data_IF_340334098291
#
_entry.id   IF_340334098291
#
_cell.length_a   1.000
_cell.length_b   1.000
_cell.length_c   1.000
_cell.angle_alpha   90.00
_cell.angle_beta   90.00
_cell.angle_gamma   90.00
#
_symmetry.space_group_name_H-M   'P 1'
#
loop_
_entity.id
_entity.type
_entity.pdbx_description
1 polymer ?
#
# COMPACT_ATOMS: atom_id res chain seq x y z
N UNK A 1 7.51 -19.50 18.52
CA UNK A 1 6.84 -20.61 17.80
C UNK A 1 7.24 -21.92 18.86
N UNK A 2 6.19 -23.10 18.50
CA UNK A 2 6.56 -24.09 19.45
C UNK A 2 7.49 -25.35 18.44
N UNK A 3 8.53 -24.25 17.86
CA UNK A 3 9.27 -25.35 17.25
C UNK A 3 10.46 -25.37 17.53
N UNK A 4 11.13 -24.67 19.05
CA UNK A 4 12.46 -24.75 19.84
C UNK A 4 12.05 -25.35 21.30
N UNK A 5 12.44 -26.76 21.33
CA UNK A 5 12.15 -27.75 22.66
C UNK A 5 12.95 -27.15 23.73
N UNK A 6 12.99 -25.67 24.80
CA UNK A 6 13.26 -25.22 25.78
C UNK A 6 12.79 -24.20 25.90
N UNK A 7 11.40 -23.60 25.47
CA UNK A 7 10.80 -22.42 25.94
C UNK A 7 9.59 -22.97 26.90
N UNK A 8 9.50 -24.39 27.08
CA UNK A 8 8.64 -24.67 28.11
C UNK A 8 8.86 -25.84 28.59
N UNK A 9 9.01 -26.30 29.79
CA UNK A 9 9.39 -27.45 30.52
C UNK A 9 8.42 -28.77 30.56
N UNK A 10 8.48 -29.46 29.65
CA UNK A 10 7.12 -30.46 30.29
C UNK A 10 6.77 -30.43 28.86
N UNK A 11 7.31 -30.11 27.40
CA UNK A 11 6.39 -29.23 26.17
C UNK A 11 6.36 -30.81 25.51
N UNK A 12 5.01 -31.02 25.22
CA UNK A 12 4.00 -32.21 24.10
C UNK A 12 3.83 -31.05 23.17
N UNK A 13 4.29 -31.21 21.82
CA UNK A 13 3.76 -30.67 20.63
C UNK A 13 2.97 -31.22 20.28
N UNK A 14 2.30 -32.09 20.85
CA UNK A 14 0.81 -32.58 20.72
C UNK A 14 -0.43 -32.05 21.19
N UNK A 15 0.15 -31.11 22.65
CA UNK A 15 -0.33 -30.65 23.30
C UNK A 15 -0.19 -29.29 23.20
N UNK A 16 0.20 -28.94 22.26
CA UNK A 16 0.85 -27.46 22.61
C UNK A 16 -0.44 -26.00 22.41
N UNK A 17 -1.09 -26.64 21.58
CA UNK A 17 -2.83 -25.79 22.06
C UNK A 17 -2.92 -25.74 23.13
N UNK A 18 -2.94 -26.63 24.54
CA UNK A 18 -3.25 -26.06 25.75
C UNK A 18 -2.42 -25.19 26.18
N UNK A 19 -1.59 -24.74 25.75
CA UNK A 19 -0.34 -23.73 26.55
C UNK A 19 -0.77 -22.16 26.37
N UNK A 20 -1.73 -22.12 24.95
CA UNK A 20 -2.34 -21.21 24.95
C UNK A 20 -3.61 -20.92 25.67
N UNK A 21 -3.94 -19.73 26.20
CA UNK A 21 -4.99 -19.48 27.09
C UNK A 21 -6.17 -19.01 25.82
N UNK A 22 -6.34 -19.72 25.37
CA UNK A 22 -7.49 -19.73 23.98
C UNK A 22 -8.50 -20.96 24.43
N UNK A 23 -9.63 -20.98 23.61
CA UNK A 23 -10.72 -21.85 23.92
C UNK A 23 -10.41 -22.31 22.50
N UNK A 24 -10.38 -24.11 22.34
CA UNK A 24 -10.40 -24.72 21.11
C UNK A 24 -11.42 -24.47 20.47
N UNK A 25 -12.86 -23.90 20.63
CA UNK A 25 -13.84 -23.20 19.28
C UNK A 25 -12.75 -21.87 19.30
N UNK A 26 -12.32 -21.43 20.01
CA UNK A 26 -11.27 -19.74 19.43
C UNK A 26 -10.40 -20.23 18.88
N UNK A 27 -9.68 -21.41 19.05
CA UNK A 27 -8.58 -21.29 17.83
C UNK A 27 -8.79 -21.89 16.60
N UNK A 28 -10.20 -23.01 16.59
CA UNK A 28 -11.10 -22.79 15.43
C UNK A 28 -11.40 -22.05 14.28
N UNK A 29 -12.18 -20.95 14.85
CA UNK A 29 -12.59 -19.67 14.44
C UNK A 29 -11.21 -18.62 14.32
N UNK A 30 -10.00 -18.88 14.81
CA UNK A 30 -8.83 -18.26 14.22
C UNK A 30 -8.47 -18.99 12.84
N UNK A 31 -8.01 -20.08 13.06
CA UNK A 31 -7.45 -20.98 11.70
C UNK A 31 -8.69 -20.39 10.81
N UNK A 32 -9.81 -20.84 11.05
CA UNK A 32 -11.27 -20.15 9.44
C UNK A 32 -10.79 -19.48 9.23
N UNK A 33 -10.46 -17.77 10.16
CA UNK A 33 -10.62 -17.01 9.89
C UNK A 33 -9.27 -16.43 8.60
N UNK A 34 -8.35 -17.18 9.10
CA UNK A 34 -7.09 -17.27 8.59
C UNK A 34 -7.32 -17.87 7.36
N UNK A 35 -7.61 -18.82 7.05
CA UNK A 35 -7.82 -19.63 5.85
C UNK A 35 -9.01 -18.23 4.69
N UNK A 36 -9.98 -18.12 5.43
CA UNK A 36 -10.71 -17.20 5.11
C UNK A 36 -10.62 -15.79 4.29
N UNK A 37 -9.25 -15.05 5.24
CA UNK A 37 -8.58 -14.11 4.40
C UNK A 37 -7.47 -14.38 3.53
N UNK A 38 -7.13 -15.50 3.54
CA UNK A 38 -6.15 -15.94 2.42
C UNK A 38 -6.71 -16.28 1.55
N UNK A 39 -7.87 -16.44 1.38
CA UNK A 39 -8.61 -17.04 -0.15
C UNK A 39 -9.70 -15.52 -0.68
N UNK A 40 -9.85 -14.77 0.70
CA UNK A 40 -10.51 -13.64 -0.27
C UNK A 40 -9.77 -12.11 -0.36
N UNK A 41 -9.28 -12.01 0.61
CA UNK A 41 -8.82 -10.78 1.06
C UNK A 41 -6.72 -10.43 0.90
N UNK A 42 -6.70 -11.69 0.86
CA UNK A 42 -5.09 -11.70 0.65
C UNK A 42 -5.00 -10.77 -1.14
N UNK A 43 -3.99 -9.73 -1.00
CA UNK A 43 -3.40 -8.98 -2.39
C UNK A 43 -2.29 -9.27 -2.45
N UNK A 44 -1.98 -8.64 -3.53
CA UNK A 44 -0.15 -8.87 -3.65
C UNK A 44 -0.15 -7.07 -4.42
N UNK A 45 0.70 -6.48 -3.90
CA UNK A 45 1.41 -5.13 -4.80
C UNK A 45 2.94 -5.02 -4.75
N UNK A 46 3.76 -4.81 -6.01
CA UNK A 46 5.38 -4.96 -6.06
C UNK A 46 5.62 -6.42 -5.72
N UNK A 47 6.17 -6.67 -4.39
CA UNK A 47 6.73 -7.37 -3.88
C UNK A 47 6.02 -8.09 -2.50
N UNK A 48 5.28 -6.96 -1.92
CA UNK A 48 4.75 -7.20 -0.76
C UNK A 48 3.35 -7.88 -0.66
N UNK A 49 2.98 -8.64 0.10
CA UNK A 49 1.42 -9.21 0.32
C UNK A 49 0.94 -8.49 1.34
N UNK A 50 -0.60 -8.19 1.43
CA UNK A 50 -0.95 -7.53 2.52
C UNK A 50 -2.80 -7.88 2.50
N UNK A 51 -3.60 -7.87 3.76
CA UNK A 51 -4.83 -7.72 3.74
C UNK A 51 -5.75 -6.28 3.46
N UNK A 52 -6.36 -6.44 2.87
CA UNK A 52 -7.39 -5.23 3.28
C UNK A 52 -9.03 -5.50 3.62
N UNK A 53 -9.25 -5.51 5.06
CA UNK A 53 -9.96 -6.24 5.61
C UNK A 53 -10.93 -5.07 6.39
N UNK A 54 -12.21 -4.74 5.80
CA UNK A 54 -13.44 -4.45 6.06
C UNK A 54 -13.33 -4.22 7.58
N UNK A 55 -13.66 -3.22 8.23
CA UNK A 55 -14.05 -3.34 9.89
C UNK A 55 -15.45 -2.55 10.05
N UNK A 56 -16.52 -2.82 10.42
CA UNK A 56 -17.48 -2.42 10.55
C UNK A 56 -17.73 -1.65 12.07
N UNK A 57 -17.64 -0.89 11.93
CA UNK A 57 -17.59 -0.14 13.26
C UNK A 57 -18.77 -0.05 14.29
N UNK A 58 -20.52 0.27 13.42
CA UNK A 58 -21.45 0.12 14.13
C UNK A 58 -22.31 -0.25 12.55
N UNK A 59 -22.58 -1.55 13.74
CA UNK A 59 -24.03 -2.31 13.32
C UNK A 59 -23.43 -3.66 12.86
N UNK A 60 -24.58 -4.15 12.10
CA UNK A 60 -23.92 -5.82 11.76
C UNK A 60 -23.53 -5.50 10.18
N UNK A 61 -22.78 -6.75 9.96
CA UNK A 61 -21.80 -6.82 8.71
C UNK A 61 -23.08 -6.87 7.72
N UNK A 62 -22.44 -5.65 6.51
CA UNK A 62 -23.19 -5.48 5.45
C UNK A 62 -22.76 -6.71 4.20
N UNK A 63 -23.56 -7.84 4.36
CA UNK A 63 -23.43 -8.65 3.59
C UNK A 63 -23.17 -8.12 1.90
N UNK A 64 -23.99 -7.78 1.09
CA UNK A 64 -23.57 -7.23 -0.10
C UNK A 64 -22.07 -6.24 0.14
N UNK A 65 -21.61 -5.75 0.76
CA UNK A 65 -20.10 -5.22 0.53
C UNK A 65 -19.07 -6.53 0.29
N UNK A 66 -19.37 -6.99 1.70
CA UNK A 66 -18.75 -8.25 1.82
C UNK A 66 -18.70 -8.91 0.86
N UNK A 67 -19.62 -9.51 0.14
CA UNK A 67 -19.67 -9.70 -1.25
C UNK A 67 -18.66 -9.53 -2.65
N UNK A 68 -18.99 -8.58 -2.65
CA UNK A 68 -18.26 -7.67 -3.09
C UNK A 68 -17.00 -7.39 -3.28
N UNK A 69 -16.49 -7.31 -1.97
CA UNK A 69 -14.60 -7.14 -1.77
C UNK A 69 -14.22 -8.38 -1.74
N UNK A 70 -15.00 -9.63 -1.83
CA UNK A 70 -14.72 -10.74 -1.98
C UNK A 70 -15.15 -11.20 -3.45
N UNK A 71 -15.45 -10.64 -3.96
CA UNK A 71 -15.86 -10.68 -5.44
C UNK A 71 -14.72 -9.90 -6.31
N UNK A 72 -14.50 -8.71 -5.84
CA UNK A 72 -13.48 -8.26 -6.61
C UNK A 72 -11.89 -8.61 -7.19
N UNK A 73 -12.18 -9.68 -6.70
CA UNK A 73 -10.31 -9.93 -7.03
C UNK A 73 -10.60 -10.78 -8.39
N UNK A 74 -12.08 -11.59 -9.02
CA UNK A 74 -11.91 -11.77 -10.09
C UNK A 74 -11.76 -11.39 -10.95
N UNK A 75 -11.43 -9.65 -11.01
CA UNK A 75 -11.00 -9.03 -11.96
C UNK A 75 -10.14 -8.24 -12.01
N UNK A 76 -9.17 -8.18 -13.06
CA UNK A 76 -8.09 -8.02 -13.24
C UNK A 76 -7.41 -6.59 -13.12
N UNK A 77 -7.59 -6.46 -11.81
CA UNK A 77 -7.45 -5.07 -11.28
C UNK A 77 -6.47 -4.80 -9.67
N UNK A 78 -5.48 -5.60 -9.68
CA UNK A 78 -4.52 -5.97 -8.40
C UNK A 78 -3.08 -5.47 -8.76
N UNK A 79 -3.02 -4.01 -9.62
CA UNK A 79 -2.15 -3.84 -9.46
C UNK A 79 -1.31 -2.87 -8.85
N UNK A 80 -1.75 -2.12 -8.03
CA UNK A 80 -1.68 -0.95 -6.72
C UNK A 80 -2.93 -0.66 -5.86
N UNK A 81 -2.00 -0.43 -4.73
CA UNK A 81 -2.97 -0.52 -2.96
C UNK A 81 -4.19 0.97 -3.53
N UNK A 82 -4.18 1.40 -4.53
CA UNK A 82 -5.35 2.11 -4.63
C UNK A 82 -6.14 2.23 -5.88
N UNK A 83 -5.60 1.20 -6.70
CA UNK A 83 -6.67 0.61 -7.81
C UNK A 83 -7.70 -0.10 -7.74
N UNK A 84 -7.76 0.07 -6.84
CA UNK A 84 -9.18 -0.32 -6.52
C UNK A 84 -10.20 0.71 -6.35
N UNK A 85 -9.80 1.68 -7.46
CA UNK A 85 -9.95 3.36 -7.26
C UNK A 85 -11.41 3.45 -7.83
N UNK A 86 -12.45 2.58 -8.89
CA UNK A 86 -13.27 2.76 -8.88
C UNK A 86 -14.24 2.18 -8.36
N UNK A 87 -14.70 0.88 -8.41
CA UNK A 87 -15.64 -0.11 -7.62
C UNK A 87 -15.33 -0.20 -6.61
N UNK A 88 -14.07 -0.28 -5.82
CA UNK A 88 -14.72 -0.45 -4.25
C UNK A 88 -15.11 0.43 -3.85
N UNK A 89 -14.83 1.86 -4.41
CA UNK A 89 -15.31 2.74 -3.84
C UNK A 89 -16.55 3.26 -4.05
N UNK A 90 -17.15 3.13 -5.34
CA UNK A 90 -18.36 2.85 -5.47
C UNK A 90 -19.38 2.53 -4.65
N UNK A 91 -18.88 0.93 -4.31
CA UNK A 91 -19.81 -0.09 -3.28
C UNK A 91 -19.67 0.43 -2.07
N UNK A 92 -18.31 1.48 -1.71
CA UNK A 92 -18.30 1.69 -0.36
C UNK A 92 -18.75 2.92 0.02
N UNK A 93 -19.41 3.71 -1.13
CA UNK A 93 -19.82 5.30 -0.84
C UNK A 93 -21.13 5.37 -0.07
N UNK A 94 -21.45 4.47 -0.09
CA UNK A 94 -22.94 4.27 0.64
C UNK A 94 -22.51 4.05 2.47
N UNK A 95 -21.64 3.29 2.59
CA UNK A 95 -21.12 3.11 4.02
C UNK A 95 -20.01 3.92 4.82
N UNK A 96 -19.44 5.11 4.28
CA UNK A 96 -18.50 5.86 4.42
C UNK A 96 -18.67 6.04 6.28
N UNK A 97 -19.68 6.19 6.86
CA UNK A 97 -19.81 6.57 8.50
C UNK A 97 -19.62 4.93 9.33
N UNK A 98 -19.54 4.02 8.72
CA UNK A 98 -20.02 2.27 9.21
C UNK A 98 -19.28 1.69 9.34
N UNK A 99 -17.82 1.64 8.23
CA UNK A 99 -16.91 0.97 8.09
C UNK A 99 -15.45 1.70 8.12
N UNK A 100 -14.62 1.17 8.75
CA UNK A 100 -13.28 1.20 8.19
C UNK A 100 -12.55 0.40 7.58
N UNK A 101 -11.29 0.25 7.20
CA UNK A 101 -10.37 -0.62 6.84
C UNK A 101 -9.38 -0.87 7.59
N UNK A 102 -8.78 -1.46 7.74
CA UNK A 102 -7.49 -2.46 7.69
C UNK A 102 -6.74 -3.06 6.72
N UNK A 103 -5.25 -2.54 6.59
CA UNK A 103 -4.16 -2.87 6.21
C UNK A 103 -3.46 -3.26 6.83
N UNK A 104 -2.91 -4.91 6.83
CA UNK A 104 -1.92 -5.75 7.76
C UNK A 104 -1.37 -6.46 6.08
N UNK A 105 0.35 -5.47 6.10
CA UNK A 105 1.17 -5.69 5.15
C UNK A 105 2.18 -7.24 5.97
N UNK A 106 2.25 -8.06 4.86
CA UNK A 106 2.92 -9.24 5.60
C UNK A 106 3.95 -9.50 4.37
N UNK A 107 5.03 -10.07 5.54
CA UNK A 107 6.17 -10.74 4.80
C UNK A 107 6.72 -12.17 5.00
N UNK A 108 5.84 -13.04 3.97
CA UNK A 108 6.40 -14.34 3.57
C UNK A 108 7.77 -14.96 4.12
N UNK A 109 7.17 -15.78 5.42
CA UNK A 109 8.92 -16.44 6.04
C UNK A 109 8.32 -18.09 5.31
N UNK A 110 9.08 -18.78 5.49
CA UNK A 110 9.61 -20.09 5.27
C UNK A 110 7.69 -21.36 5.63
N UNK A 111 7.67 -22.10 4.72
CA UNK A 111 5.91 -22.51 4.79
C UNK A 111 4.86 -21.36 5.33
N UNK A 112 3.99 -21.94 6.02
CA UNK A 112 2.80 -20.61 6.36
C UNK A 112 2.66 -19.76 7.26
N UNK A 113 4.41 -19.37 7.34
CA UNK A 113 4.32 -18.14 8.78
C UNK A 113 5.01 -16.99 7.97
N UNK A 114 4.21 -15.94 8.00
CA UNK A 114 4.58 -14.42 7.59
C UNK A 114 4.80 -13.26 8.92
N UNK A 115 5.38 -12.37 8.72
CA UNK A 115 5.75 -11.56 9.55
C UNK A 115 4.63 -10.48 9.35
N UNK A 116 3.83 -9.55 10.11
CA UNK A 116 3.63 -8.27 9.93
C UNK A 116 4.49 -7.27 10.06
N UNK A 117 4.79 -6.75 9.11
CA UNK A 117 5.99 -5.57 8.69
C UNK A 117 5.08 -4.40 9.14
N UNK A 118 3.68 -3.82 8.79
CA UNK A 118 3.07 -2.67 8.63
C UNK A 118 1.65 -3.43 8.98
N UNK A 119 1.29 -2.55 10.10
CA UNK A 119 -0.47 -2.38 10.36
C UNK A 119 -1.16 -1.60 10.51
N UNK A 120 -2.28 -0.89 9.63
CA UNK A 120 -2.88 0.01 9.98
C UNK A 120 -4.10 0.56 9.38
N UNK A 121 -4.59 0.65 11.15
CA UNK A 121 -6.09 0.35 11.46
C UNK A 121 -7.06 1.64 10.76
N UNK A 122 -7.94 1.91 11.23
CA UNK A 122 -8.91 3.06 11.09
C UNK A 122 -8.70 3.67 9.67
N UNK A 123 -8.59 3.33 8.88
CA UNK A 123 -8.93 3.82 7.65
C UNK A 123 -10.08 4.08 6.55
N UNK A 124 -10.80 5.03 6.65
CA UNK A 124 -11.92 5.54 6.56
C UNK A 124 -11.75 5.25 4.70
N UNK A 125 -12.93 4.72 4.40
CA UNK A 125 -12.77 4.81 2.40
C UNK A 125 -13.03 6.31 2.14
N UNK A 126 -13.41 6.96 2.36
CA UNK A 126 -13.22 8.59 2.18
C UNK A 126 -12.58 8.85 2.14
N UNK A 127 -10.98 8.06 2.99
CA UNK A 127 -9.64 8.59 2.76
C UNK A 127 -8.62 7.94 1.35
N UNK A 128 -9.35 6.67 1.45
CA UNK A 128 -9.22 6.33 0.21
C UNK A 128 -9.28 6.96 -1.03
N UNK A 129 -10.25 7.35 -1.09
CA UNK A 129 -11.31 8.40 -2.29
C UNK A 129 -10.68 9.54 -2.33
N UNK A 130 -10.25 9.88 -1.41
CA UNK A 130 -9.47 11.39 -1.40
C UNK A 130 -7.90 11.22 -1.69
N UNK A 131 -7.18 10.19 -1.34
CA UNK A 131 -5.91 9.51 -1.99
C UNK A 131 -6.19 9.59 -3.50
N UNK A 132 -7.12 8.93 -4.01
CA UNK A 132 -7.25 8.97 -5.56
C UNK A 132 -7.68 10.78 -6.27
N UNK A 133 -8.47 10.88 -5.53
CA UNK A 133 -9.22 12.03 -6.48
C UNK A 133 -7.22 13.05 -6.31
N UNK A 134 -6.96 13.22 -4.92
CA UNK A 134 -5.64 13.96 -5.08
C UNK A 134 -4.28 13.82 -6.41
N UNK A 135 -4.43 12.28 -6.56
CA UNK A 135 -3.79 11.57 -7.43
C UNK A 135 -4.01 11.64 -8.71
N UNK A 136 -5.20 11.53 -8.74
CA UNK A 136 -5.59 12.18 -10.54
C UNK A 136 -5.65 13.45 -10.52
N UNK A 137 -6.16 14.56 -10.24
CA UNK A 137 -6.02 15.98 -10.01
C UNK A 137 -4.42 15.74 -10.37
N UNK A 138 -3.82 15.59 -9.20
CA UNK A 138 -1.82 16.07 -9.72
C UNK A 138 -1.52 15.46 -10.75
N UNK A 139 -1.76 14.15 -11.23
CA UNK A 139 -1.28 14.04 -12.33
C UNK A 139 -2.02 14.44 -14.07
N UNK A 140 -3.08 15.22 -13.75
CA UNK A 140 -3.78 16.01 -15.12
C UNK A 140 -2.99 17.42 -14.92
N UNK A 141 -1.92 17.73 -14.53
CA UNK A 141 -1.56 19.23 -14.00
C UNK A 141 -0.97 19.03 -15.36
N UNK A 142 -0.74 20.12 -16.24
CA UNK A 142 -0.22 20.73 -17.56
C UNK A 142 1.42 19.95 -17.09
N UNK A 143 2.12 20.48 -16.21
CA UNK A 143 3.85 20.18 -16.48
C UNK A 143 3.48 18.71 -16.63
N UNK A 144 2.99 17.69 -16.25
CA UNK A 144 3.10 16.15 -16.45
C UNK A 144 2.40 15.73 -17.70
N UNK A 145 1.77 16.15 -18.37
CA UNK A 145 0.51 16.10 -19.53
C UNK A 145 0.87 16.44 -21.10
N UNK A 146 1.24 17.96 -20.76
CA UNK A 146 1.30 18.76 -22.18
C UNK A 146 2.97 18.56 -22.76
N UNK A 147 2.56 17.88 -24.09
CA UNK A 147 4.04 17.28 -24.49
C UNK A 147 4.98 18.64 -25.16
N UNK A 148 4.39 20.06 -24.91
CA UNK A 148 5.49 21.22 -25.28
C UNK A 148 6.42 21.29 -24.47
N UNK A 149 5.99 21.34 -23.03
CA UNK A 149 6.35 20.78 -21.72
C UNK A 149 7.22 20.25 -21.65
N UNK A 150 7.06 19.07 -21.62
CA UNK A 150 7.78 17.85 -21.55
C UNK A 150 9.26 17.52 -22.63
N UNK A 151 8.73 18.28 -24.53
CA UNK A 151 9.84 18.42 -24.86
C UNK A 151 10.96 19.33 -24.61
N UNK A 152 10.67 20.41 -23.58
CA UNK A 152 11.64 21.39 -23.16
C UNK A 152 12.35 20.82 -22.01
N UNK A 153 11.79 19.53 -21.32
CA UNK A 153 12.61 18.64 -20.48
C UNK A 153 13.24 17.59 -21.18
N UNK A 154 12.96 16.88 -21.48
CA UNK A 154 13.42 15.67 -22.58
C UNK A 154 13.89 15.62 -23.71
N UNK A 155 13.69 16.78 -24.44
CA UNK A 155 13.94 16.91 -25.76
C UNK A 155 12.82 16.52 -26.97
N UNK A 156 13.13 16.91 -28.51
CA UNK A 156 11.87 16.99 -29.08
C UNK A 156 11.61 15.59 -29.70
N UNK A 157 12.37 14.45 -29.05
CA UNK A 157 11.93 13.09 -29.30
C UNK A 157 10.66 12.54 -28.39
N UNK A 158 10.30 13.44 -27.11
CA UNK A 158 9.22 13.25 -26.30
C UNK A 158 7.75 13.20 -26.89
N UNK A 159 6.98 12.24 -26.92
CA UNK A 159 5.78 12.11 -27.18
C UNK A 159 4.75 11.91 -26.06
N UNK A 160 3.59 12.82 -26.19
CA UNK A 160 2.45 12.64 -25.10
C UNK A 160 2.83 13.34 -23.62
N UNK A 161 1.97 12.58 -22.56
CA UNK A 161 2.41 13.03 -21.31
C UNK A 161 3.28 12.09 -20.50
N UNK A 162 3.52 12.27 -19.39
CA UNK A 162 3.73 11.13 -18.26
C UNK A 162 2.99 10.31 -18.65
N UNK A 163 3.00 8.99 -17.56
CA UNK A 163 2.21 7.76 -17.46
C UNK A 163 1.07 8.14 -16.79
N UNK A 164 -0.25 8.54 -17.46
CA UNK A 164 -1.32 7.92 -17.26
C UNK A 164 -1.94 7.40 -16.51
N UNK A 165 -1.40 6.04 -16.04
CA UNK A 165 -1.69 4.68 -15.09
C UNK A 165 -0.83 4.91 -14.22
N UNK A 166 0.26 5.63 -13.64
CA UNK A 166 1.06 5.74 -12.73
C UNK A 166 -0.03 5.60 -11.18
N UNK A 167 0.55 5.25 -9.96
CA UNK A 167 0.25 4.95 -9.15
C UNK A 167 0.73 5.37 -7.64
N UNK A 168 0.42 5.65 -6.53
CA UNK A 168 1.44 5.84 -5.56
C UNK A 168 2.51 5.10 -4.65
N UNK A 169 2.46 3.76 -5.11
CA UNK A 169 3.25 2.71 -5.43
C UNK A 169 4.65 3.02 -6.24
N UNK A 170 3.84 3.18 -7.43
CA UNK A 170 4.73 3.08 -8.98
C UNK A 170 5.55 4.82 -8.26
N UNK A 171 5.10 5.79 -7.80
CA UNK A 171 5.63 7.00 -7.99
C UNK A 171 6.57 7.35 -6.62
N UNK A 172 6.28 6.24 -4.91
CA UNK A 172 7.00 6.11 -3.77
C UNK A 172 8.17 5.20 -4.49
N UNK A 173 8.32 3.88 -4.86
CA UNK A 173 9.18 3.16 -4.94
C UNK A 173 10.72 3.30 -6.32
N UNK A 174 10.28 4.31 -7.18
CA UNK A 174 11.85 4.81 -7.22
C UNK A 174 12.88 5.23 -6.66
N UNK A 175 12.07 5.82 -5.03
CA UNK A 175 13.02 6.68 -4.76
C UNK A 175 13.19 5.63 -3.34
N UNK A 176 12.81 4.25 -2.80
CA UNK A 176 13.17 3.72 -2.32
C UNK A 176 13.23 1.85 -3.01
N UNK A 177 14.41 2.14 -3.54
CA UNK A 177 14.86 0.90 -4.44
C UNK A 177 14.48 -0.80 -3.49
N UNK A 178 14.53 -2.00 -4.20
CA UNK A 178 14.03 -2.82 -4.17
C UNK A 178 15.93 -3.59 -2.78
N UNK A 179 15.14 -4.69 -1.54
CA UNK A 179 15.86 -4.71 -0.53
C UNK A 179 16.54 -4.07 0.00
N UNK A 180 17.31 -2.99 0.17
CA UNK A 180 17.52 -2.22 0.91
C UNK A 180 16.49 -1.01 1.70
N UNK A 181 15.79 -0.35 0.82
CA UNK A 181 14.85 0.86 1.40
C UNK A 181 13.27 0.02 1.11
N UNK A 182 13.03 -1.58 1.57
CA UNK A 182 11.75 -1.88 1.38
C UNK A 182 11.14 -1.92 2.62
N UNK A 183 11.35 -1.38 3.95
CA UNK A 183 11.19 -1.29 5.10
C UNK A 183 10.46 0.62 4.84
N UNK A 184 12.01 1.35 4.63
CA UNK A 184 10.68 2.57 4.18
C UNK A 184 9.75 2.57 3.33
N UNK A 185 9.69 2.32 2.17
CA UNK A 185 8.87 2.47 1.14
C UNK A 185 7.69 1.40 1.69
N UNK A 186 7.64 0.70 2.49
CA UNK A 186 6.15 -0.09 3.11
C UNK A 186 6.01 0.81 4.66
N UNK A 187 7.05 1.90 4.99
CA UNK A 187 6.33 2.67 6.02
C UNK A 187 5.88 3.99 5.48
N UNK A 188 5.95 4.42 4.53
CA UNK A 188 5.75 5.18 3.76
C UNK A 188 4.40 5.47 3.55
N UNK A 189 4.09 4.00 2.73
CA UNK A 189 3.22 3.36 2.32
C UNK A 189 1.64 3.21 3.47
N UNK A 190 2.12 3.15 4.24
CA UNK A 190 1.16 2.99 5.98
C UNK A 190 1.31 4.13 6.22
N UNK A 191 2.46 5.09 6.14
CA UNK A 191 1.92 6.17 6.77
C UNK A 191 1.03 7.40 5.84
N UNK A 192 0.83 6.98 4.66
CA UNK A 192 0.09 7.53 3.93
C UNK A 192 -1.25 7.41 4.55
N UNK A 193 -1.82 5.76 4.07
CA UNK A 193 -3.07 5.29 4.40
C UNK A 193 -3.26 5.82 5.62
N UNK A 194 -2.55 5.58 7.10
CA UNK A 194 -2.97 6.06 8.72
C UNK A 194 -2.74 7.72 8.50
N UNK A 195 -2.49 8.72 7.46
CA UNK A 195 -2.57 10.06 7.89
C UNK A 195 -1.67 10.67 8.29
N UNK A 196 -0.49 9.74 8.69
CA UNK A 196 1.17 10.70 9.12
C UNK A 196 1.50 11.10 8.35
N UNK A 197 2.34 12.29 9.01
CA UNK A 197 2.97 13.11 8.18
C UNK A 197 4.34 13.03 8.02
N UNK A 198 4.95 12.36 6.93
CA UNK A 198 6.58 12.39 6.50
C UNK A 198 7.27 13.45 6.58
N UNK A 199 8.40 12.85 6.80
CA UNK A 199 9.92 14.40 7.06
C UNK A 199 9.87 14.67 5.80
N UNK A 200 10.18 15.63 5.41
CA UNK A 200 9.91 16.33 4.37
C UNK A 200 11.93 16.18 4.08
N UNK A 201 12.51 16.60 4.79
CA UNK A 201 14.03 15.75 4.56
C UNK A 201 14.46 14.60 4.51
N UNK A 202 13.63 13.73 5.06
CA UNK A 202 13.84 12.25 4.86
C UNK A 202 13.29 12.12 3.18
N UNK A 203 12.72 12.36 2.91
CA UNK A 203 12.38 12.35 1.23
C UNK A 203 13.08 13.11 0.44
N UNK A 204 13.38 14.45 0.82
CA UNK A 204 14.30 14.88 -0.35
C UNK A 204 15.57 14.32 -0.26
N UNK A 205 15.87 14.10 0.82
CA UNK A 205 17.47 12.90 0.62
C UNK A 205 17.32 11.98 -0.27
N UNK A 206 15.95 11.03 0.36
CA UNK A 206 15.55 10.10 -0.74
C UNK A 206 15.84 10.11 -1.98
N UNK A 207 15.01 11.35 -2.89
CA UNK A 207 15.06 12.03 -4.51
C UNK A 207 16.19 12.44 -4.71
N UNK A 208 17.04 13.33 -3.99
CA UNK A 208 18.41 13.68 -4.41
C UNK A 208 19.53 12.21 -4.25
N UNK A 209 19.68 11.58 -3.67
CA UNK A 209 20.10 9.73 -3.85
C UNK A 209 20.14 9.70 -5.07
N UNK A 210 18.18 9.33 -5.28
CA UNK A 210 18.45 8.28 -6.80
C UNK A 210 18.79 9.60 -8.05
N UNK A 211 18.45 10.57 -8.13
CA UNK A 211 18.27 11.40 -8.86
C UNK A 211 19.90 11.67 -9.39
N UNK A 212 20.79 11.83 -7.88
CA UNK A 212 22.46 11.60 -8.44
C UNK A 212 22.91 10.81 -8.81
N UNK A 213 22.24 9.46 -8.36
CA UNK A 213 22.65 8.40 -9.35
C UNK A 213 22.80 7.92 -10.49
N UNK A 214 21.01 8.20 -10.79
CA UNK A 214 21.00 8.18 -12.52
C UNK A 214 22.38 9.45 -13.20
N UNK A 215 22.18 10.78 -12.33
CA UNK A 215 22.94 12.03 -13.06
C UNK A 215 24.77 11.08 -13.26
N UNK A 216 25.06 10.91 -12.63
CA UNK A 216 26.39 10.10 -12.44
C UNK A 216 26.65 9.10 -13.41
N UNK A 217 25.51 8.22 -13.33
CA UNK A 217 25.55 7.22 -14.45
C UNK A 217 25.41 7.58 -16.25
N UNK A 218 25.45 8.68 -16.31
CA UNK A 218 24.86 9.61 -17.67
C UNK A 218 23.36 9.21 -18.07
N UNK A 219 22.28 8.38 -17.09
CA UNK A 219 21.10 7.87 -17.31
C UNK A 219 20.18 9.24 -17.39
N UNK A 220 20.80 10.08 -18.56
CA UNK A 220 19.74 11.67 -18.87
C UNK A 220 18.17 11.31 -19.00
N UNK A 221 17.52 10.51 -19.33
CA UNK A 221 16.23 10.52 -19.44
C UNK A 221 15.65 9.86 -17.91
N UNK A 222 16.30 8.96 -17.30
CA UNK A 222 15.91 8.54 -15.91
C UNK A 222 15.77 9.36 -15.12
N UNK A 223 17.31 10.09 -14.86
CA UNK A 223 17.25 11.59 -14.42
C UNK A 223 16.43 12.29 -14.13
N UNK A 224 15.44 12.69 -15.01
CA UNK A 224 14.94 13.64 -16.16
C UNK A 224 13.29 13.17 -15.51
N UNK A 225 13.10 12.05 -15.97
CA UNK A 225 12.27 10.83 -15.21
C UNK A 225 11.41 11.29 -13.48
N UNK A 226 12.84 11.00 -12.57
CA UNK A 226 12.79 11.18 -11.44
C UNK A 226 12.40 11.97 -10.80
N UNK A 227 12.89 13.46 -12.07
CA UNK A 227 12.71 14.77 -11.00
C UNK A 227 11.67 15.05 -11.29
N UNK A 228 10.30 14.51 -11.98
CA UNK A 228 9.35 14.66 -12.64
C UNK A 228 8.16 14.33 -11.32
N UNK A 229 8.71 12.54 -11.09
CA UNK A 229 8.26 11.85 -9.72
C UNK A 229 8.17 12.57 -8.77
N UNK A 230 9.47 13.15 -8.43
CA UNK A 230 10.00 13.75 -7.26
C UNK A 230 9.05 14.64 -6.92
N UNK A 231 9.05 15.34 -7.83
CA UNK A 231 7.72 16.85 -8.35
C UNK A 231 6.46 16.61 -8.04
N UNK A 232 5.97 15.10 -8.10
CA UNK A 232 4.54 14.65 -8.79
C UNK A 232 4.23 14.30 -7.08
N UNK A 233 4.88 13.95 -6.37
CA UNK A 233 5.21 12.75 -5.16
C UNK A 233 4.85 13.99 -4.14
N UNK A 234 5.50 15.31 -4.36
CA UNK A 234 5.78 16.04 -3.61
C UNK A 234 4.58 17.60 -3.68
N UNK A 235 4.28 16.99 -4.61
CA UNK A 235 2.84 17.91 -4.72
C UNK A 235 1.31 17.31 -4.35
N UNK A 236 1.70 15.91 -4.62
CA UNK A 236 0.40 15.17 -4.19
C UNK A 236 0.45 14.98 -2.17
N UNK A 237 1.47 14.58 -1.55
CA UNK A 237 1.47 14.49 -0.78
C UNK A 237 1.45 16.04 0.34
N UNK A 238 1.59 16.90 -0.40
CA UNK A 238 1.56 18.57 -0.01
C UNK A 238 0.02 18.84 -0.20
N UNK A 239 -0.80 18.48 -1.26
CA UNK A 239 -2.33 18.47 -1.50
C UNK A 239 -3.11 18.11 -0.28
N UNK A 240 -2.54 17.03 0.25
CA UNK A 240 -3.11 16.15 1.38
C UNK A 240 -2.88 16.40 2.66
N UNK A 241 -1.73 17.41 2.86
CA UNK A 241 -1.20 17.77 3.69
C UNK A 241 -0.40 16.72 5.25
N UNK A 242 -0.23 15.76 4.18
CA UNK A 242 0.96 14.16 4.71
C UNK A 242 2.65 14.91 4.76
N UNK A 243 3.07 16.27 4.97
CA UNK A 243 4.49 16.60 5.07
C UNK A 243 5.07 17.26 6.11
N UNK A 244 5.66 16.75 7.14
CA UNK A 244 6.21 17.96 8.25
C UNK A 244 7.43 18.16 8.13
N UNK A 245 8.11 19.36 8.42
CA UNK A 245 9.06 20.15 7.70
C UNK A 245 9.77 19.72 8.80
#
# INVERSE_FOLDING_TARGET
>A
TFDKPGFVSGFDRKNSWKSLPICVKCAISIEAGKEYLNEKFLKQFDNFKFYVIPNFVFGEVNEEVMEEMESADKREYVDSILCAEDYILDIIKEEEDVMNLIFMFIKPKQKDFFDIIKYVEDVPPSWIKQLSDALKEIRNLKIFRNEETLKKIFGEKKTGGLDSRITIDRLIRPFFPKSDYDKSFIDIIGDILGRKKIDKNFLINAFMREIRNKHVNKENWEEKTLCLKSFMLLKFLNKLKLIKN
#
